data_IF_592898946826
#
_entry.id   IF_592898946826
#
_cell.length_a   1.000
_cell.length_b   1.000
_cell.length_c   1.000
_cell.angle_alpha   90.00
_cell.angle_beta   90.00
_cell.angle_gamma   90.00
#
_symmetry.space_group_name_H-M   'P 1'
#
loop_
_entity.id
_entity.type
_entity.pdbx_description
1 polymer ?
#
# COMPACT_ATOMS: atom_id res chain seq x y z
N UNK A 1 -11.64 -0.35 3.58
CA UNK A 1 -11.47 -1.19 3.91
C UNK A 1 -10.64 -2.30 2.48
N UNK A 2 -10.76 -1.87 1.00
CA UNK A 2 -9.62 -2.31 0.51
C UNK A 2 -8.36 -2.43 0.24
N UNK A 3 -7.99 -0.88 0.87
CA UNK A 3 -6.63 -0.48 0.68
C UNK A 3 -5.70 -1.41 1.61
N UNK A 4 -5.60 -2.13 2.80
CA UNK A 4 -4.72 -3.03 3.41
C UNK A 4 -4.70 -4.30 3.71
N UNK A 5 -5.80 -5.10 2.78
CA UNK A 5 -5.70 -6.18 2.67
C UNK A 5 -4.88 -6.48 1.20
N UNK A 6 -4.84 -5.39 0.70
CA UNK A 6 -4.20 -5.41 -1.05
C UNK A 6 -2.91 -4.75 -0.26
N UNK A 7 -2.55 -4.32 0.89
CA UNK A 7 -0.86 -4.27 1.20
C UNK A 7 -0.57 -5.18 2.18
N UNK A 8 -1.18 -6.25 2.50
CA UNK A 8 -0.61 -7.50 2.69
C UNK A 8 -0.06 -8.41 1.82
N UNK A 9 -1.19 -8.22 0.48
CA UNK A 9 -0.98 -9.46 -0.58
C UNK A 9 0.06 -8.39 -1.58
N UNK A 10 -0.07 -7.36 -1.44
CA UNK A 10 1.47 -6.55 -1.93
C UNK A 10 2.31 -6.82 -1.88
N UNK A 11 3.04 -6.73 -0.73
CA UNK A 11 4.15 -6.71 -0.15
C UNK A 11 4.89 -8.47 -0.42
N UNK A 12 3.71 -9.03 0.04
CA UNK A 12 4.12 -11.04 -0.19
C UNK A 12 4.24 -11.20 -2.04
N UNK A 13 3.23 -10.21 -2.49
CA UNK A 13 3.47 -10.50 -4.23
C UNK A 13 4.72 -9.44 -4.64
N UNK A 14 5.17 -8.58 -4.01
CA UNK A 14 6.22 -7.64 -4.89
C UNK A 14 7.43 -8.45 -4.25
N UNK A 15 7.79 -9.64 -3.31
CA UNK A 15 8.90 -10.41 -2.27
C UNK A 15 9.02 -11.74 -3.07
N UNK A 16 7.60 -11.96 -3.38
CA UNK A 16 7.59 -13.09 -4.41
C UNK A 16 8.18 -13.19 -5.74
N UNK A 17 7.67 -12.06 -6.70
CA UNK A 17 8.25 -11.36 -8.03
C UNK A 17 9.77 -10.66 -7.93
N UNK A 18 10.23 -10.53 -6.52
CA UNK A 18 11.35 -10.15 -6.51
C UNK A 18 12.61 -11.30 -6.63
N UNK A 19 11.75 -12.49 -5.68
CA UNK A 19 12.58 -14.01 -5.26
C UNK A 19 12.69 -14.64 -7.60
N UNK A 20 11.25 -14.55 -7.56
CA UNK A 20 11.23 -15.47 -8.71
C UNK A 20 12.02 -14.80 -9.96
N UNK A 21 12.13 -13.75 -10.13
CA UNK A 21 13.13 -12.87 -10.84
C UNK A 21 14.18 -13.43 -10.64
N UNK A 22 15.21 -13.01 -9.58
CA UNK A 22 16.50 -13.60 -9.16
C UNK A 22 16.35 -15.06 -9.20
N UNK A 23 15.74 -15.81 -9.31
CA UNK A 23 15.30 -17.58 -9.56
C UNK A 23 15.97 -17.39 -11.20
N UNK A 24 14.89 -16.39 -11.75
CA UNK A 24 15.42 -16.65 -13.40
C UNK A 24 16.59 -15.86 -14.13
N UNK A 25 17.25 -15.16 -13.17
CA UNK A 25 18.94 -14.45 -13.55
C UNK A 25 19.74 -15.59 -13.45
N UNK A 26 19.36 -16.36 -12.06
CA UNK A 26 20.70 -17.58 -11.23
C UNK A 26 20.42 -19.23 -12.73
N UNK A 27 19.34 -18.72 -13.09
CA UNK A 27 18.89 -20.02 -13.87
C UNK A 27 18.97 -19.75 -15.27
N UNK A 28 19.65 -18.39 -16.00
CA UNK A 28 20.07 -18.37 -17.22
C UNK A 28 21.74 -18.48 -17.17
N UNK A 29 22.22 -17.88 -16.42
CA UNK A 29 23.79 -18.42 -15.67
C UNK A 29 24.05 -20.06 -15.69
N UNK A 30 23.35 -20.66 -15.78
CA UNK A 30 23.48 -22.07 -16.05
C UNK A 30 23.33 -23.01 -17.15
N UNK A 31 22.56 -21.80 -18.08
CA UNK A 31 22.69 -22.33 -19.77
C UNK A 31 23.32 -21.91 -20.42
N UNK A 32 24.57 -21.73 -20.08
CA UNK A 32 25.49 -20.64 -20.98
C UNK A 32 27.23 -21.79 -20.86
N UNK A 33 27.15 -23.32 -20.71
CA UNK A 33 28.21 -24.65 -20.76
C UNK A 33 27.43 -25.58 -21.94
N UNK A 34 27.65 -25.33 -22.78
CA UNK A 34 27.52 -26.14 -24.24
C UNK A 34 27.73 -26.28 -25.13
N UNK A 35 29.09 -27.01 -25.85
CA UNK A 35 30.43 -26.37 -26.93
C UNK A 35 29.37 -27.42 -28.03
N UNK A 36 28.57 -26.74 -28.96
CA UNK A 36 28.67 -27.66 -30.15
C UNK A 36 28.15 -26.41 -31.35
N UNK A 37 29.59 -26.89 -32.40
CA UNK A 37 29.88 -26.19 -33.82
C UNK A 37 28.24 -26.69 -34.26
N UNK A 38 27.19 -25.08 -34.19
CA UNK A 38 26.17 -25.48 -35.42
C UNK A 38 25.94 -23.82 -35.91
N UNK A 39 26.10 -23.76 -37.23
CA UNK A 39 25.72 -22.34 -37.95
C UNK A 39 24.57 -21.56 -37.96
N UNK A 40 24.22 -21.07 -36.88
CA UNK A 40 22.98 -19.86 -37.58
C UNK A 40 23.38 -18.66 -37.07
N UNK A 41 22.56 -18.28 -38.21
CA UNK A 41 22.83 -16.64 -38.46
C UNK A 41 22.98 -16.18 -37.09
N UNK A 42 23.31 -15.11 -36.97
CA UNK A 42 23.89 -14.43 -36.27
C UNK A 42 22.59 -13.37 -35.19
N UNK A 43 22.09 -13.46 -34.45
CA UNK A 43 21.23 -12.76 -33.85
C UNK A 43 22.17 -12.42 -32.66
N UNK A 44 23.22 -11.04 -32.57
CA UNK A 44 23.35 -10.48 -31.53
C UNK A 44 22.57 -9.59 -31.36
N UNK A 45 21.97 -9.72 -30.06
CA UNK A 45 20.98 -9.18 -29.33
C UNK A 45 21.92 -8.53 -28.44
N UNK A 46 21.96 -6.87 -29.11
CA UNK A 46 22.80 -5.80 -28.11
C UNK A 46 21.38 -5.56 -27.32
N UNK A 47 21.61 -6.69 -26.40
CA UNK A 47 21.55 -6.04 -24.61
C UNK A 47 21.83 -4.76 -24.33
N UNK A 48 21.31 -3.59 -24.62
CA UNK A 48 21.21 -2.06 -24.86
C UNK A 48 20.93 -2.00 -23.10
N UNK A 49 21.68 -1.20 -22.44
CA UNK A 49 21.50 -0.83 -20.96
C UNK A 49 21.38 0.56 -21.60
N UNK A 50 20.24 0.96 -20.52
CA UNK A 50 19.91 2.63 -20.43
C UNK A 50 20.51 3.16 -18.83
N UNK A 51 20.50 4.45 -18.31
CA UNK A 51 20.72 5.05 -17.48
C UNK A 51 19.22 5.78 -16.88
N UNK A 52 19.08 4.76 -15.45
CA UNK A 52 17.95 5.60 -14.75
C UNK A 52 18.00 7.23 -14.44
N UNK A 53 17.38 7.78 -14.90
CA UNK A 53 17.25 9.31 -14.21
C UNK A 53 17.15 9.47 -12.61
N UNK A 54 16.34 8.73 -12.06
CA UNK A 54 16.20 8.63 -10.66
C UNK A 54 17.58 8.32 -9.70
N UNK A 55 17.97 6.90 -10.01
CA UNK A 55 18.82 6.72 -9.51
C UNK A 55 20.13 6.57 -9.86
N UNK A 56 20.54 6.73 -11.10
CA UNK A 56 21.73 7.19 -11.88
C UNK A 56 22.65 5.73 -12.11
N UNK A 57 21.64 4.74 -11.80
CA UNK A 57 21.95 3.09 -12.25
C UNK A 57 21.92 3.02 -13.71
N UNK A 58 22.86 2.35 -14.14
CA UNK A 58 23.07 1.68 -15.63
C UNK A 58 22.32 0.56 -15.65
N UNK A 59 21.30 0.16 -16.36
CA UNK A 59 20.41 -1.11 -15.89
C UNK A 59 20.01 -1.31 -17.60
N UNK A 60 19.84 -2.61 -17.81
CA UNK A 60 20.03 -3.38 -18.86
C UNK A 60 18.58 -2.79 -19.75
N UNK A 61 18.11 -3.16 -20.81
CA UNK A 61 17.03 -2.49 -21.19
C UNK A 61 15.61 -3.77 -21.26
N UNK A 62 16.44 -5.15 -20.63
CA UNK A 62 15.50 -6.25 -20.71
C UNK A 62 14.97 -6.06 -19.17
N UNK A 63 15.42 -5.40 -17.91
CA UNK A 63 15.12 -4.98 -16.26
C UNK A 63 14.57 -3.68 -16.58
N UNK A 64 14.41 -2.61 -17.36
CA UNK A 64 14.37 -1.45 -17.22
C UNK A 64 12.75 -1.22 -16.75
N UNK A 65 11.92 -2.19 -17.08
CA UNK A 65 10.49 -1.89 -16.81
C UNK A 65 10.23 -2.53 -15.24
N UNK A 66 11.11 -3.58 -15.45
CA UNK A 66 10.63 -3.76 -13.56
C UNK A 66 11.71 -3.22 -12.66
N UNK A 67 12.65 -2.60 -13.31
CA UNK A 67 13.66 -1.23 -12.16
C UNK A 67 12.74 -0.19 -12.05
N UNK A 68 12.13 0.33 -13.13
CA UNK A 68 11.32 1.20 -12.75
C UNK A 68 10.14 1.25 -11.94
N UNK A 69 9.60 0.26 -11.98
CA UNK A 69 8.13 -0.48 -10.94
C UNK A 69 8.95 -0.92 -9.61
N UNK A 70 9.65 -1.59 -9.70
CA UNK A 70 10.15 -2.70 -8.16
C UNK A 70 10.99 -1.89 -7.87
N UNK A 71 12.26 -2.03 -8.39
CA UNK A 71 13.52 -2.31 -7.86
C UNK A 71 14.42 -1.12 -7.79
N UNK A 72 14.05 0.29 -8.57
CA UNK A 72 14.59 1.53 -8.28
C UNK A 72 14.42 2.07 -6.97
N UNK A 73 15.48 2.40 -6.06
CA UNK A 73 15.38 2.38 -4.75
C UNK A 73 15.12 4.20 -4.35
N UNK A 74 15.23 5.07 -5.32
CA UNK A 74 14.46 6.37 -5.52
C UNK A 74 12.96 6.71 -6.56
N UNK A 75 12.23 5.37 -6.80
CA UNK A 75 10.91 5.61 -7.19
C UNK A 75 10.29 6.12 -5.66
N UNK A 76 9.29 6.78 -5.80
CA UNK A 76 8.19 6.92 -5.29
C UNK A 76 7.09 6.23 -4.77
N UNK A 77 6.91 5.92 -3.51
CA UNK A 77 5.93 5.16 -2.99
C UNK A 77 5.72 5.63 -1.49
N UNK A 78 4.03 5.81 -1.19
CA UNK A 78 3.35 5.71 -0.38
C UNK A 78 3.44 5.03 0.56
N UNK A 79 3.43 5.31 1.85
CA UNK A 79 3.59 4.76 2.95
C UNK A 79 2.11 3.87 3.51
N UNK A 80 2.29 2.85 3.70
CA UNK A 80 0.92 2.07 3.95
C UNK A 80 0.17 2.46 5.26
N UNK A 81 0.46 3.02 6.31
CA UNK A 81 0.22 4.15 7.39
C UNK A 81 -0.53 5.21 7.23
N UNK A 82 0.57 6.21 6.37
CA UNK A 82 -0.22 7.64 6.60
C UNK A 82 -0.24 8.20 5.10
N UNK A 83 -0.24 7.43 4.34
CA UNK A 83 -0.10 7.13 2.46
C UNK A 83 0.59 8.60 1.78
N UNK A 84 1.59 9.32 2.94
CA UNK A 84 2.92 9.83 2.13
C UNK A 84 3.87 9.45 1.28
N UNK A 85 3.95 10.29 0.41
CA UNK A 85 4.85 9.78 -1.12
C UNK A 85 6.65 10.17 -0.71
N UNK A 86 7.39 8.94 -0.42
CA UNK A 86 8.61 8.89 -0.30
C UNK A 86 9.36 8.03 -1.07
N UNK A 87 10.99 8.75 -1.60
CA UNK A 87 11.73 7.37 -1.93
C UNK A 87 11.34 5.69 -1.51
N UNK A 88 11.52 5.19 -2.20
CA UNK A 88 11.59 3.60 -1.71
C UNK A 88 12.88 3.33 -0.97
N UNK A 89 13.97 3.87 -0.78
CA UNK A 89 14.97 3.89 0.20
C UNK A 89 15.04 4.21 1.85
N UNK A 90 14.01 5.72 1.82
CA UNK A 90 13.44 6.14 3.17
C UNK A 90 12.34 5.70 3.50
N UNK A 91 11.78 4.53 2.80
CA UNK A 91 10.13 4.20 3.08
C UNK A 91 10.12 3.53 4.59
N UNK A 92 11.18 2.71 4.56
CA UNK A 92 11.29 1.32 5.75
C UNK A 92 11.19 1.95 6.83
N UNK A 93 12.20 2.92 7.07
CA UNK A 93 12.66 3.96 8.02
C UNK A 93 11.56 4.27 8.63
N UNK A 94 11.04 4.86 7.86
CA UNK A 94 9.49 5.95 8.03
C UNK A 94 8.86 4.86 8.18
N UNK A 95 8.08 3.55 7.64
CA UNK A 95 6.82 2.98 8.22
C UNK A 95 7.27 2.12 9.49
N UNK A 96 9.18 1.96 10.38
CA UNK A 96 9.11 1.66 11.37
C UNK A 96 8.53 2.24 12.26
N UNK A 97 9.12 4.11 12.31
CA UNK A 97 8.34 5.38 13.10
C UNK A 97 6.80 5.38 13.10
N UNK A 98 6.39 5.33 11.36
CA UNK A 98 4.78 5.59 11.54
C UNK A 98 4.34 4.63 12.05
N UNK A 99 4.26 3.59 11.48
CA UNK A 99 3.61 1.98 12.15
C UNK A 99 3.51 2.35 14.11
N UNK A 100 4.34 2.36 14.45
CA UNK A 100 4.33 2.87 15.87
C UNK A 100 3.49 3.63 16.69
N UNK A 101 3.25 4.92 15.55
CA UNK A 101 1.98 5.44 16.04
C UNK A 101 0.55 5.08 16.11
N UNK A 102 -0.11 5.25 17.36
CA UNK A 102 -1.42 5.02 17.70
C UNK A 102 -2.60 5.93 17.61
N UNK A 103 -3.71 5.38 16.82
CA UNK A 103 -5.26 6.00 16.84
C UNK A 103 -5.66 5.50 18.30
N UNK A 104 -6.70 6.03 18.28
CA UNK A 104 -8.07 6.16 19.39
C UNK A 104 -8.79 5.63 18.97
N UNK A 105 -9.50 4.18 19.19
CA UNK A 105 -10.74 2.96 18.92
C UNK A 105 -11.67 3.90 19.96
N UNK A 106 -12.72 4.44 19.32
CA UNK A 106 -14.07 4.45 19.23
C UNK A 106 -14.74 3.75 20.28
N UNK A 107 -14.74 2.41 19.67
CA UNK A 107 -15.56 1.32 19.85
C UNK A 107 -14.86 0.55 21.88
N UNK A 108 -13.81 0.62 21.84
CA UNK A 108 -12.79 0.09 22.42
C UNK A 108 -12.48 0.68 24.03
N UNK A 109 -12.24 2.09 23.24
CA UNK A 109 -12.00 3.07 23.93
C UNK A 109 -10.28 2.73 24.49
N UNK A 110 -9.94 2.50 23.34
CA UNK A 110 -8.21 1.86 23.70
C UNK A 110 -7.27 2.72 22.76
N UNK A 111 -6.25 3.27 22.67
CA UNK A 111 -4.65 3.36 21.81
C UNK A 111 -4.55 2.02 20.86
N UNK A 112 -4.11 1.93 19.93
CA UNK A 112 -4.12 1.04 19.15
C UNK A 112 -3.02 1.38 17.79
N UNK A 113 -1.83 0.91 17.81
CA UNK A 113 -0.91 0.72 16.91
C UNK A 113 -1.37 1.14 15.47
N UNK A 114 -0.69 1.80 14.58
CA UNK A 114 -1.17 1.56 13.22
C UNK A 114 -0.90 0.06 12.41
N UNK A 115 -0.12 -0.14 12.69
CA UNK A 115 0.05 -1.27 11.97
C UNK A 115 -0.82 -2.52 12.65
N UNK A 116 -1.11 -2.68 14.30
CA UNK A 116 -1.94 -3.54 14.33
C UNK A 116 -3.61 -3.28 14.56
N UNK A 117 -3.93 -1.96 13.76
CA UNK A 117 -5.07 -2.00 13.42
C UNK A 117 -6.39 -2.86 12.93
N UNK A 118 -6.03 -3.65 11.65
CA UNK A 118 -6.77 -4.11 10.81
C UNK A 118 -6.92 -5.26 11.97
N UNK A 119 -5.90 -5.88 13.02
CA UNK A 119 -6.46 -6.49 13.66
C UNK A 119 -7.52 -6.69 14.36
N UNK A 120 -6.87 -5.66 15.22
CA UNK A 120 -7.58 -4.59 15.97
C UNK A 120 -9.55 -4.61 15.60
N UNK A 121 -9.58 -4.10 14.07
CA UNK A 121 -10.87 -3.66 13.95
C UNK A 121 -11.38 -5.45 13.78
N UNK A 122 -11.03 -6.01 13.41
CA UNK A 122 -12.07 -7.17 13.28
C UNK A 122 -12.04 -7.71 14.63
N UNK A 123 -11.76 -7.70 15.71
CA UNK A 123 -11.47 -8.53 17.25
C UNK A 123 -12.55 -7.55 17.67
N UNK A 124 -12.33 -6.09 17.50
CA UNK A 124 -12.83 -5.33 18.30
C UNK A 124 -14.49 -5.24 17.91
N UNK A 125 -14.51 -5.38 16.56
CA UNK A 125 -16.07 -5.27 16.42
C UNK A 125 -16.96 -6.19 16.82
N UNK A 126 -16.21 -7.23 16.27
CA UNK A 126 -16.63 -8.76 17.02
C UNK A 126 -17.12 -9.10 18.16
N UNK A 127 -16.22 -8.70 19.08
CA UNK A 127 -16.74 -8.35 20.53
C UNK A 127 -17.55 -7.30 21.25
N UNK A 128 -17.15 -6.20 20.17
CA UNK A 128 -18.80 -4.69 20.68
C UNK A 128 -19.94 -5.46 20.26
N UNK A 129 -20.49 -6.64 19.59
CA UNK A 129 -21.88 -6.66 19.16
C UNK A 129 -21.87 -7.83 20.42
N UNK A 130 -21.05 -8.83 21.12
CA UNK A 130 -21.23 -9.64 21.94
C UNK A 130 -21.51 -8.97 23.39
N UNK A 131 -20.32 -8.03 23.56
CA UNK A 131 -20.89 -7.21 24.84
C UNK A 131 -22.19 -6.11 25.10
N UNK A 132 -22.61 -5.68 23.62
CA UNK A 132 -24.18 -5.25 23.91
C UNK A 132 -25.15 -6.03 24.78
N UNK A 133 -24.95 -7.10 25.07
CA UNK A 133 -26.00 -7.85 25.81
C UNK A 133 -25.32 -8.67 26.91
N UNK A 134 -24.48 -7.66 27.47
CA UNK A 134 -24.15 -7.88 29.09
C UNK A 134 -23.54 -6.90 29.76
N UNK A 135 -24.08 -5.53 29.68
CA UNK A 135 -23.85 -4.49 30.02
C UNK A 135 -25.44 -4.27 31.30
N UNK A 136 -25.01 -5.31 32.30
CA UNK A 136 -25.49 -4.71 33.49
C UNK A 136 -24.07 -5.76 34.53
N UNK A 137 -24.16 -4.92 35.70
CA UNK A 137 -22.83 -5.48 36.38
C UNK A 137 -21.88 -5.42 36.21
N UNK A 138 -20.75 -4.53 36.62
CA UNK A 138 -20.12 -4.31 37.99
C UNK A 138 -19.11 -3.30 38.05
N UNK A 139 -19.30 -2.30 38.82
CA UNK A 139 -18.62 -1.44 39.26
C UNK A 139 -16.89 -1.85 40.06
N UNK A 140 -15.87 -1.33 39.91
CA UNK A 140 -15.02 -1.31 40.53
C UNK A 140 -13.89 -2.24 40.22
N UNK A 141 -12.37 -1.85 39.98
CA UNK A 141 -11.43 -1.46 40.56
C UNK A 141 -10.51 -0.44 39.82
N UNK A 142 -9.91 0.49 40.71
CA UNK A 142 -8.69 1.27 40.49
C UNK A 142 -7.22 0.51 41.14
N UNK A 143 -6.16 0.15 40.76
CA UNK A 143 -5.00 0.64 41.29
C UNK A 143 -4.11 1.68 40.65
N UNK A 144 -3.98 2.72 41.25
CA UNK A 144 -3.02 3.63 40.45
C UNK A 144 -1.28 3.38 40.83
N UNK A 145 -0.62 3.35 39.85
CA UNK A 145 1.05 3.59 39.95
C UNK A 145 1.66 4.09 39.30
N UNK A 146 2.23 5.23 39.29
CA UNK A 146 2.92 6.21 38.01
C UNK A 146 4.04 5.58 36.71
N UNK A 147 3.80 6.05 35.96
CA UNK A 147 4.66 7.43 35.60
C UNK A 147 3.91 7.83 34.41
N UNK A 148 3.77 9.69 34.46
CA UNK A 148 2.92 10.12 33.33
C UNK A 148 4.31 11.06 32.33
N UNK A 149 4.35 10.43 31.01
CA UNK A 149 5.24 11.03 30.16
C UNK A 149 4.47 12.63 29.79
N UNK A 150 5.15 13.15 29.85
CA UNK A 150 4.74 14.68 29.53
C UNK A 150 4.34 15.08 27.98
N UNK A 151 3.07 15.75 27.72
CA UNK A 151 1.77 15.54 27.17
C UNK A 151 2.75 16.29 25.69
N UNK A 152 2.85 15.47 24.28
CA UNK A 152 3.35 15.82 23.22
C UNK A 152 2.29 16.47 22.91
N UNK A 153 3.18 17.61 22.64
CA UNK A 153 3.19 18.76 22.01
C UNK A 153 2.31 18.86 20.29
N UNK A 154 0.91 18.70 20.19
CA UNK A 154 -0.14 18.35 19.32
C UNK A 154 0.89 18.73 17.64
N UNK A 155 0.85 18.76 17.07
CA UNK A 155 0.76 19.43 15.53
C UNK A 155 0.02 19.35 15.23
N UNK A 156 -0.58 20.56 14.33
CA UNK A 156 -1.63 21.06 13.58
C UNK A 156 -2.04 19.87 13.09
N UNK A 157 -3.43 19.41 13.41
CA UNK A 157 -4.67 18.23 13.01
C UNK A 157 -4.38 18.88 11.22
N UNK A 158 -3.94 17.87 10.54
CA UNK A 158 -4.24 18.08 8.92
C UNK A 158 -6.38 17.54 9.03
N UNK A 159 -7.03 18.46 9.20
CA UNK A 159 -8.26 18.91 8.79
C UNK A 159 -8.43 18.46 7.07
N UNK A 160 -9.01 17.81 6.83
CA UNK A 160 -9.33 17.66 5.34
C UNK A 160 -8.95 16.38 4.17
N UNK A 161 -8.63 15.42 4.78
CA UNK A 161 -8.25 13.90 3.89
C UNK A 161 -9.55 13.74 3.99
N UNK A 162 -10.45 13.09 4.77
CA UNK A 162 -11.79 12.23 4.78
C UNK A 162 -13.04 12.80 3.72
N UNK A 163 -13.06 14.61 4.04
CA UNK A 163 -14.63 14.75 3.77
C UNK A 163 -14.18 15.12 1.87
N UNK A 164 -12.97 15.47 1.63
CA UNK A 164 -12.86 15.72 0.29
C UNK A 164 -12.46 14.17 -0.77
N UNK A 165 -12.59 13.54 -0.17
CA UNK A 165 -12.62 11.79 -0.53
C UNK A 165 -14.41 11.86 -1.18
N UNK A 166 -14.74 11.43 -0.16
CA UNK A 166 -16.96 11.34 -0.05
C UNK A 166 -17.36 12.56 -0.87
N UNK A 167 -17.32 13.73 -0.89
CA UNK A 167 -17.14 14.52 -1.80
C UNK A 167 -16.75 14.61 -3.11
N UNK A 168 -16.03 14.45 -3.30
CA UNK A 168 -15.62 13.87 -5.34
C UNK A 168 -16.37 12.54 -5.50
N UNK A 169 -16.45 11.46 -4.93
CA UNK A 169 -17.21 10.37 -4.90
C UNK A 169 -18.27 10.64 -5.45
N UNK A 170 -19.32 11.61 -4.72
CA UNK A 170 -20.61 11.75 -4.62
C UNK A 170 -20.77 12.74 -6.09
N UNK A 171 -19.62 13.45 -6.24
CA UNK A 171 -20.07 13.63 -7.50
C UNK A 171 -19.47 13.49 -9.10
N UNK A 172 -18.75 12.65 -8.94
CA UNK A 172 -18.63 11.51 -10.01
C UNK A 172 -19.53 10.47 -10.31
N UNK A 173 -19.96 10.33 -8.89
CA UNK A 173 -21.51 9.35 -9.49
C UNK A 173 -22.88 10.08 -10.13
N UNK A 174 -23.11 10.98 -9.27
CA UNK A 174 -23.90 12.01 -9.81
C UNK A 174 -23.60 12.64 -11.38
N UNK A 175 -22.81 12.59 -11.75
CA UNK A 175 -21.85 13.01 -13.04
C UNK A 175 -22.23 11.90 -14.01
N UNK A 176 -21.98 10.70 -13.72
CA UNK A 176 -22.24 9.83 -14.71
C UNK A 176 -23.48 9.40 -14.48
N UNK A 177 -24.70 9.66 -14.22
CA UNK A 177 -26.00 8.94 -13.38
C UNK A 177 -27.06 10.12 -14.84
N UNK A 178 -26.25 11.18 -14.93
CA UNK A 178 -26.90 12.30 -15.93
C UNK A 178 -26.59 12.43 -16.82
N UNK A 179 -25.15 11.92 -17.18
CA UNK A 179 -24.56 11.21 -18.60
C UNK A 179 -25.38 10.63 -19.37
N UNK A 180 -25.35 9.64 -18.52
CA UNK A 180 -26.40 8.14 -19.11
C UNK A 180 -27.65 8.84 -19.46
N UNK A 181 -28.33 9.37 -18.36
CA UNK A 181 -30.28 9.37 -18.50
C UNK A 181 -30.25 10.10 -19.71
N UNK A 182 -29.57 11.32 -19.94
CA UNK A 182 -29.27 12.20 -21.29
C UNK A 182 -29.23 11.03 -22.55
N UNK A 183 -28.05 10.18 -22.38
CA UNK A 183 -27.97 9.75 -23.59
C UNK A 183 -29.23 8.95 -23.81
N UNK A 184 -29.45 8.02 -23.04
CA UNK A 184 -30.86 7.10 -23.16
C UNK A 184 -32.07 7.81 -23.41
N UNK A 185 -32.12 9.20 -22.86
CA UNK A 185 -33.49 9.82 -23.36
C UNK A 185 -33.54 10.57 -24.76
N UNK A 186 -32.43 10.84 -25.44
CA UNK A 186 -31.98 11.02 -26.59
C UNK A 186 -32.11 10.03 -27.42
N UNK A 187 -32.33 8.83 -27.32
CA UNK A 187 -32.53 7.59 -27.50
C UNK A 187 -33.98 7.25 -27.87
N UNK A 188 -34.78 7.43 -27.85
CA UNK A 188 -36.48 7.79 -27.29
C UNK A 188 -37.05 8.17 -28.12
N UNK A 189 -36.50 9.59 -28.70
CA UNK A 189 -37.48 10.73 -29.75
C UNK A 189 -37.05 10.22 -30.99
N UNK A 190 -35.89 9.51 -31.61
CA UNK A 190 -35.07 9.08 -32.96
C UNK A 190 -36.20 8.02 -33.19
N UNK A 191 -37.17 7.34 -32.63
CA UNK A 191 -37.82 6.23 -33.46
C UNK A 191 -39.29 6.87 -33.69
#
# INVERSE_FOLDING_TARGET
MKAMLHHHTKDMRHQQRFLDCIQSLITKEKKGKGRARGKHCGMLVDGGTVNCTLCKEIVTREIWDLHKSEQCPQRIVACDYCEFELPAVELHEHQDVCGNRTEFCQTCKKYVRLREWIGHEIQCHANANANASAQTSSARIIPEREVRPPPPVRPPRPMHGAQHKRLLFTIAVTGIAVMIGSILFQREESF
#
